data_IF_667757800776
#
_entry.id   IF_667757800776
#
_cell.length_a   1.000
_cell.length_b   1.000
_cell.length_c   1.000
_cell.angle_alpha   90.00
_cell.angle_beta   90.00
_cell.angle_gamma   90.00
#
_symmetry.space_group_name_H-M   'P 1'
#
loop_
_entity.id
_entity.type
_entity.pdbx_description
1 polymer ?
#
# COMPACT_ATOMS: atom_id res chain seq x y z
N UNK A 1 -15.14 -2.79 10.66
CA UNK A 1 -15.83 -1.28 10.67
C UNK A 1 -14.64 -0.25 9.49
N UNK A 2 -13.49 -0.90 9.04
CA UNK A 2 -12.07 -0.38 8.07
C UNK A 2 -12.07 -1.19 6.86
N UNK A 3 -13.52 -1.47 6.26
CA UNK A 3 -13.15 -2.73 4.68
C UNK A 3 -13.11 -1.63 4.05
N UNK A 4 -12.26 -1.83 2.68
CA UNK A 4 -12.04 -1.43 1.71
C UNK A 4 -13.03 -1.37 1.11
N UNK A 5 -13.75 -0.52 -0.07
CA UNK A 5 -14.80 -0.96 -0.97
C UNK A 5 -14.07 -0.06 -2.64
N UNK A 6 -15.14 -0.94 -3.36
CA UNK A 6 -13.89 -0.81 -5.02
C UNK A 6 -14.29 0.34 -5.31
N UNK A 7 -15.28 1.37 -4.72
CA UNK A 7 -15.78 2.80 -4.78
C UNK A 7 -14.76 3.64 -3.83
N UNK A 8 -14.45 3.11 -3.09
CA UNK A 8 -13.39 3.84 -2.73
C UNK A 8 -11.74 3.96 -3.08
N UNK A 9 -11.46 2.19 -3.38
CA UNK A 9 -10.09 1.92 -4.12
C UNK A 9 -9.77 3.09 -5.87
N UNK A 10 -9.05 4.08 -5.46
CA UNK A 10 -8.42 4.36 -6.61
C UNK A 10 -6.72 4.77 -6.35
N UNK A 11 -5.82 4.95 -7.52
CA UNK A 11 -4.63 5.21 -7.30
C UNK A 11 -4.46 6.49 -6.80
N UNK A 12 -3.47 6.31 -5.85
CA UNK A 12 -2.98 7.30 -4.65
C UNK A 12 -3.57 7.32 -3.83
N UNK A 13 -4.58 6.50 -3.52
CA UNK A 13 -5.16 6.21 -1.78
C UNK A 13 -4.46 5.41 -0.98
N UNK A 14 -3.66 6.08 0.05
CA UNK A 14 -3.17 5.68 1.13
C UNK A 14 -4.14 4.72 1.76
N UNK A 15 -3.50 3.36 1.92
CA UNK A 15 -4.52 2.31 2.89
C UNK A 15 -3.60 1.47 3.69
N UNK A 16 -4.45 0.40 4.33
CA UNK A 16 -2.90 -0.21 5.19
C UNK A 16 -3.85 -1.57 4.00
N UNK A 17 -2.68 -2.12 3.82
CA UNK A 17 -2.72 -3.91 3.06
C UNK A 17 -2.37 -5.02 3.81
N UNK A 18 -2.96 -6.12 3.85
CA UNK A 18 -2.59 -7.21 4.41
C UNK A 18 -0.96 -7.96 3.49
N UNK A 19 0.04 -8.02 3.96
CA UNK A 19 1.24 -8.63 3.29
C UNK A 19 0.82 -10.50 3.85
N UNK A 20 0.88 -11.47 2.80
CA UNK A 20 0.45 -12.26 3.13
C UNK A 20 2.01 -13.30 3.58
N UNK A 21 3.07 -13.14 3.00
CA UNK A 21 3.74 -13.51 3.95
C UNK A 21 4.09 -14.18 5.17
N UNK A 22 3.69 -13.06 5.36
CA UNK A 22 3.47 -12.87 7.30
C UNK A 22 1.99 -12.59 8.29
N UNK A 23 1.43 -11.90 7.21
CA UNK A 23 -0.16 -12.38 7.32
C UNK A 23 0.07 -10.94 8.73
N UNK A 24 0.90 -10.03 7.91
CA UNK A 24 0.69 -8.58 8.81
C UNK A 24 0.37 -7.45 7.92
N UNK A 25 -0.67 -5.97 8.31
CA UNK A 25 -1.26 -4.77 7.74
C UNK A 25 -0.12 -4.14 8.13
N UNK A 26 -0.02 -3.42 6.66
CA UNK A 26 1.08 -2.41 6.18
C UNK A 26 0.52 -1.14 5.65
N UNK A 27 1.11 0.04 6.11
CA UNK A 27 1.04 1.28 5.26
C UNK A 27 1.16 1.31 3.40
N UNK A 28 -0.13 1.55 2.92
CA UNK A 28 0.69 0.70 1.57
C UNK A 28 -0.35 2.08 0.62
N UNK A 29 0.53 2.45 -0.95
CA UNK A 29 -0.75 3.35 -1.29
C UNK A 29 -1.07 2.55 -2.98
N UNK A 30 -2.36 2.84 -3.01
CA UNK A 30 -2.64 2.17 -4.25
C UNK A 30 -1.95 2.47 -5.84
N UNK A 31 -1.28 1.62 -6.31
CA UNK A 31 -0.68 2.29 -7.51
C UNK A 31 -0.97 2.21 -9.22
N UNK A 32 -1.78 0.68 -9.17
CA UNK A 32 -2.30 0.45 -10.18
C UNK A 32 -3.71 -0.31 -9.71
N UNK A 33 -4.62 -0.30 -10.54
CA UNK A 33 -6.04 -1.53 -10.56
C UNK A 33 -6.02 -1.83 -11.89
N UNK A 34 -5.87 -3.15 -11.61
CA UNK A 34 -6.13 -4.21 -12.98
C UNK A 34 -7.02 -5.35 -12.64
N UNK A 35 -8.47 -5.10 -13.53
CA UNK A 35 -9.80 -6.15 -13.24
C UNK A 35 -10.23 -6.37 -11.61
N UNK A 36 -10.06 -6.93 -10.88
CA UNK A 36 -10.33 -7.41 -9.94
C UNK A 36 -8.99 -7.44 -8.65
N UNK A 37 -7.73 -6.93 -8.59
CA UNK A 37 -6.51 -6.81 -8.11
C UNK A 37 -5.78 -5.20 -8.35
N UNK A 38 -5.44 -4.81 -7.21
CA UNK A 38 -4.79 -3.86 -7.00
C UNK A 38 -3.41 -4.21 -7.02
N UNK A 39 -2.57 -3.54 -7.63
CA UNK A 39 -1.14 -3.22 -6.87
C UNK A 39 -0.77 -2.29 -5.82
N UNK A 40 -0.20 -2.13 -5.03
CA UNK A 40 -0.27 -1.16 -4.29
C UNK A 40 1.75 -1.08 -3.40
N UNK A 41 2.14 -0.04 -3.21
CA UNK A 41 3.31 0.05 -3.00
C UNK A 41 3.33 0.21 -1.04
N UNK A 42 4.00 -0.53 -0.56
CA UNK A 42 4.41 -0.57 1.03
C UNK A 42 5.16 0.88 1.20
N UNK A 43 4.41 2.10 1.82
CA UNK A 43 5.39 3.46 1.96
C UNK A 43 6.30 2.87 2.77
N UNK A 44 6.24 1.97 3.46
CA UNK A 44 7.51 1.60 4.37
C UNK A 44 8.70 0.91 4.06
N UNK A 45 8.61 -0.03 3.54
CA UNK A 45 9.30 -0.95 3.13
C UNK A 45 9.92 -0.70 1.86
N UNK A 46 9.03 -0.23 0.36
CA UNK A 46 9.52 0.08 -0.85
C UNK A 46 9.49 -1.34 -1.93
N UNK A 47 8.74 -2.31 -1.49
CA UNK A 47 8.40 -3.17 -2.31
C UNK A 47 6.89 -2.97 -2.94
N UNK A 48 6.65 -3.76 -3.53
CA UNK A 48 5.03 -3.80 -4.29
C UNK A 48 4.40 -5.10 -4.01
N UNK A 49 2.97 -5.69 -4.25
CA UNK A 49 2.25 -6.58 -3.97
C UNK A 49 1.30 -6.32 -4.58
N UNK A 50 0.40 -7.53 -5.34
CA UNK A 50 -0.64 -7.43 -5.84
C UNK A 50 -1.74 -7.94 -4.66
N UNK A 51 -2.40 -7.37 -4.96
CA UNK A 51 -4.12 -7.69 -3.08
C UNK A 51 -5.18 -7.56 -3.76
N UNK A 52 -6.22 -8.11 -3.12
CA UNK A 52 -7.93 -8.12 -3.67
C UNK A 52 -7.84 -7.33 -2.53
N UNK A 53 -9.52 -6.85 -3.03
CA UNK A 53 -10.16 -5.55 -1.91
C UNK A 53 -10.49 -6.56 -0.62
N UNK A 54 -10.45 -7.46 -0.27
CA UNK A 54 -11.07 -8.13 1.12
C UNK A 54 -9.54 -8.47 2.09
N UNK A 55 -7.85 -8.35 1.17
CA UNK A 55 -6.94 -7.72 1.71
C UNK A 55 -6.57 -6.41 1.70
N UNK A 56 -7.68 -5.53 1.75
CA UNK A 56 -7.10 -3.97 2.11
C UNK A 56 -8.19 -3.16 2.68
N UNK A 57 -7.89 -2.10 3.94
CA UNK A 57 -8.64 -1.74 4.37
C UNK A 57 -8.12 -0.27 4.37
N UNK A 58 -9.13 0.61 4.50
CA UNK A 58 -9.50 1.95 5.24
C UNK A 58 -8.47 2.49 6.13
N UNK A 59 -7.23 3.56 6.08
CA UNK A 59 -5.98 3.56 6.96
C UNK A 59 -6.63 4.80 7.90
N UNK A 60 -6.66 4.49 8.91
CA UNK A 60 -6.79 5.57 9.91
C UNK A 60 -6.29 6.57 10.32
N UNK A 61 -6.76 8.04 10.19
CA UNK A 61 -5.84 9.01 9.96
C UNK A 61 -4.69 9.64 11.15
N UNK A 62 -4.98 8.89 12.01
CA UNK A 62 -4.03 8.84 12.89
C UNK A 62 -2.78 7.70 12.65
N UNK A 63 -2.88 6.97 11.50
CA UNK A 63 -1.53 6.10 10.66
C UNK A 63 -0.95 7.15 9.48
N UNK A 64 -1.73 8.33 8.99
CA UNK A 64 -1.29 9.33 8.12
C UNK A 64 -0.15 9.86 8.68
N UNK A 65 -0.02 10.22 9.91
CA UNK A 65 1.16 11.59 10.76
C UNK A 65 2.44 11.22 10.25
N UNK A 66 2.89 10.12 9.86
CA UNK A 66 3.88 9.54 9.93
C UNK A 66 4.39 9.98 8.43
N UNK A 67 5.26 10.64 8.03
CA UNK A 67 5.89 10.24 7.26
C UNK A 67 6.30 8.64 6.20
N UNK A 68 5.67 8.55 4.69
CA UNK A 68 6.57 7.64 4.32
C UNK A 68 8.11 7.24 4.75
N UNK A 69 8.27 5.08 5.45
CA UNK A 69 9.64 5.58 5.35
C UNK A 69 10.40 5.21 4.61
N UNK A 70 10.00 4.44 3.76
CA UNK A 70 10.51 3.84 2.03
C UNK A 70 10.97 5.23 1.15
N UNK A 71 12.39 5.58 1.49
CA UNK A 71 13.04 6.77 0.55
C UNK A 71 13.39 5.97 -0.62
N UNK A 72 13.07 6.44 -1.83
CA UNK A 72 13.57 5.98 -3.35
C UNK A 72 14.79 6.89 -3.64
N UNK A 73 16.09 5.76 -3.68
CA UNK A 73 17.49 6.24 -3.57
C UNK A 73 18.13 5.36 -4.74
N UNK A 74 19.39 5.50 -5.05
CA UNK A 74 19.99 4.82 -6.17
C UNK A 74 21.56 5.45 -5.47
N UNK A 75 22.12 3.87 -5.89
CA UNK A 75 23.80 4.03 -5.49
C UNK A 75 24.62 4.82 -6.36
N UNK A 76 25.44 6.36 -5.85
CA UNK A 76 25.96 7.08 -6.42
C UNK A 76 26.68 5.99 -7.06
N UNK A 77 27.46 6.74 -8.32
CA UNK A 77 28.53 5.95 -8.84
C UNK A 77 28.57 4.82 -9.35
N UNK A 78 27.16 3.58 -9.42
CA UNK A 78 27.09 2.82 -9.87
C UNK A 78 26.41 2.71 -11.33
N UNK A 79 26.52 2.23 -12.37
CA UNK A 79 25.98 2.24 -13.43
C UNK A 79 24.82 1.07 -13.45
#
# INVERSE_FOLDING_TARGET
>A
VYQMTPRLAQCGLLCAALFLEDGHWYRAEIIGIRDQLFEVYYVDYGNTCKVCITQMRLLKTKFMKLPAQAIKARLSNIK
#
